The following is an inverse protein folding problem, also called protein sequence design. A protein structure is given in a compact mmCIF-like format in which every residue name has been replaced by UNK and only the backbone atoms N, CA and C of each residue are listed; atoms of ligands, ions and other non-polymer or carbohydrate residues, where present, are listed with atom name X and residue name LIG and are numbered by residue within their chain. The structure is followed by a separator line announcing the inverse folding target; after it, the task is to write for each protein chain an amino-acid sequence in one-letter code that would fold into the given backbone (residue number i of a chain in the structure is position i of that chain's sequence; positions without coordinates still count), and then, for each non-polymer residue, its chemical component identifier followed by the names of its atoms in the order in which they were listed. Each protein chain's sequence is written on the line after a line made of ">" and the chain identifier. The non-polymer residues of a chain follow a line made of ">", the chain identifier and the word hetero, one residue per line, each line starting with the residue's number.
data_IF_467343606959
#
_entry.id   IF_467343606959
#
_cell.length_a   1.000
_cell.length_b   1.000
_cell.length_c   1.000
_cell.angle_alpha   90.00
_cell.angle_beta   90.00
_cell.angle_gamma   90.00
#
_symmetry.space_group_name_H-M   'P 1'
#
loop_
_entity.id
_entity.type
_entity.pdbx_description
1 polymer ?
#
# COMPACT_ATOMS: atom_id res chain seq x y z
N UNK A 1 -5.98 17.87 15.33
CA UNK A 1 -5.57 16.99 14.49
C UNK A 1 -6.66 15.47 14.29
N UNK A 2 -6.94 15.44 13.08
CA UNK A 2 -7.84 14.68 12.93
C UNK A 2 -7.04 12.97 12.89
N UNK A 3 -7.60 12.04 13.46
CA UNK A 3 -6.59 10.68 13.76
C UNK A 3 -7.03 9.79 12.35
N UNK A 4 -6.32 9.52 12.01
CA UNK A 4 -5.64 9.08 10.31
C UNK A 4 -6.61 7.37 10.83
N UNK A 5 -6.57 6.97 11.94
CA UNK A 5 -7.14 5.82 12.14
C UNK A 5 -8.98 5.92 12.19
N UNK A 6 -9.44 7.03 12.25
CA UNK A 6 -10.88 6.49 12.66
C UNK A 6 -11.69 6.49 10.81
N UNK A 7 -10.47 6.63 9.90
CA UNK A 7 -10.95 6.92 8.25
C UNK A 7 -11.06 5.26 7.81
N UNK A 8 -10.84 4.38 8.48
CA UNK A 8 -11.07 2.78 8.14
C UNK A 8 -11.35 1.92 9.63
N UNK A 9 -12.49 2.76 10.14
CA UNK A 9 -14.11 1.89 10.71
C UNK A 9 -14.45 0.80 9.59
N UNK A 10 -14.16 -0.39 10.04
CA UNK A 10 -15.03 -1.14 8.99
C UNK A 10 -16.55 -1.53 9.42
N UNK A 11 -17.22 -0.73 10.61
CA UNK A 11 -18.85 -0.64 10.74
C UNK A 11 -19.46 -0.13 9.75
N UNK A 12 -18.76 0.82 9.01
CA UNK A 12 -19.17 1.85 7.49
C UNK A 12 -19.13 0.88 6.48
N UNK A 13 -19.42 0.27 6.25
CA UNK A 13 -19.28 -0.94 5.16
C UNK A 13 -20.36 -1.01 4.52
N UNK A 14 -20.56 0.01 3.67
CA UNK A 14 -21.83 -0.09 2.78
C UNK A 14 -21.34 -1.15 1.71
N UNK A 15 -22.22 -2.03 1.33
CA UNK A 15 -21.92 -3.04 0.29
C UNK A 15 -21.88 -2.45 -0.92
N UNK A 16 -20.97 -2.37 -1.32
CA UNK A 16 -20.79 -2.20 -3.23
C UNK A 16 -21.64 -2.37 -4.12
N UNK A 17 -22.10 -3.99 -3.85
CA UNK A 17 -22.68 -4.30 -4.80
C UNK A 17 -24.72 -3.75 -4.20
N UNK A 18 -24.54 -3.23 -3.34
CA UNK A 18 -25.97 -2.95 -2.82
C UNK A 18 -26.05 -1.46 -3.50
N UNK A 19 -24.62 -0.91 -3.19
CA UNK A 19 -24.86 0.82 -3.30
C UNK A 19 -24.77 0.75 -4.71
N UNK A 20 -24.42 -0.16 -6.00
CA UNK A 20 -24.24 -0.13 -7.06
C UNK A 20 -25.70 -0.11 -7.56
N UNK A 21 -26.68 -1.12 -6.91
CA UNK A 21 -27.87 -1.22 -7.83
C UNK A 21 -28.68 -0.16 -7.22
N UNK A 22 -28.53 0.59 -6.09
CA UNK A 22 -29.09 2.04 -5.31
C UNK A 22 -28.74 3.24 -6.75
N UNK A 23 -27.74 3.36 -7.12
CA UNK A 23 -27.09 4.22 -8.70
C UNK A 23 -27.89 3.79 -8.92
N UNK A 24 -28.15 2.65 -9.97
CA UNK A 24 -28.81 2.06 -11.11
C UNK A 24 -30.73 1.92 -10.56
N UNK A 25 -31.05 2.78 -9.89
CA UNK A 25 -32.51 2.94 -9.73
C UNK A 25 -33.17 1.30 -9.57
N UNK A 26 -32.05 0.06 -9.23
CA UNK A 26 -32.36 -1.18 -9.26
C UNK A 26 -32.29 -2.08 -7.91
N UNK A 27 -32.14 -0.98 -6.61
CA UNK A 27 -32.36 -1.62 -5.19
C UNK A 27 -33.31 -1.84 -4.52
N UNK A 28 -33.26 -2.82 -3.95
CA UNK A 28 -35.28 -2.94 -3.35
C UNK A 28 -35.17 -1.89 -2.18
N UNK A 29 -36.77 -1.82 -1.45
CA UNK A 29 -37.28 -0.66 -1.13
C UNK A 29 -36.31 -0.52 0.60
N UNK A 30 -35.66 -1.99 1.24
CA UNK A 30 -35.50 -2.65 2.00
C UNK A 30 -33.69 -1.78 2.49
N UNK A 31 -32.79 -1.96 0.72
CA UNK A 31 -31.80 -1.86 0.56
C UNK A 31 -31.35 -0.14 0.42
N UNK A 32 -32.72 0.35 -0.19
CA UNK A 32 -32.64 2.24 -0.19
C UNK A 32 -32.65 2.34 1.27
N UNK A 33 -33.65 2.21 2.07
CA UNK A 33 -33.74 2.75 3.43
C UNK A 33 -32.70 2.37 4.31
N UNK A 34 -31.81 1.08 3.97
CA UNK A 34 -30.52 1.22 4.78
C UNK A 34 -29.66 2.12 4.27
N UNK A 35 -29.80 2.74 3.35
CA UNK A 35 -28.42 3.45 2.44
C UNK A 35 -28.70 4.90 2.65
N UNK A 36 -29.96 5.36 2.63
CA UNK A 36 -30.71 6.92 3.19
C UNK A 36 -29.78 6.85 4.51
N UNK A 37 -30.39 6.16 5.32
CA UNK A 37 -30.13 5.56 6.97
C UNK A 37 -28.79 6.19 6.99
N UNK A 38 -27.63 5.78 6.67
CA UNK A 38 -26.31 5.91 6.52
C UNK A 38 -25.83 6.87 6.02
N UNK A 39 -26.50 7.55 4.52
CA UNK A 39 -26.46 8.84 4.50
C UNK A 39 -26.85 9.79 5.49
N UNK A 40 -27.40 9.83 5.99
CA UNK A 40 -27.73 10.64 7.37
C UNK A 40 -27.34 10.42 8.60
N UNK A 41 -26.56 9.43 8.77
CA UNK A 41 -25.59 9.01 9.87
C UNK A 41 -24.19 9.64 9.52
N UNK A 42 -24.23 9.73 8.35
CA UNK A 42 -22.45 9.75 8.03
C UNK A 42 -22.49 10.55 6.84
N UNK A 43 -21.72 11.83 7.32
CA UNK A 43 -21.47 12.81 6.35
C UNK A 43 -20.47 12.22 4.85
N UNK A 44 -19.70 11.78 5.55
CA UNK A 44 -18.69 11.13 4.65
C UNK A 44 -19.52 9.89 3.76
N UNK A 45 -20.33 9.42 4.07
CA UNK A 45 -21.44 8.41 3.25
C UNK A 45 -22.30 9.22 2.42
N UNK A 46 -22.70 9.76 2.92
CA UNK A 46 -23.28 11.36 1.83
C UNK A 46 -23.08 11.86 0.84
N UNK A 47 -21.36 12.49 1.33
CA UNK A 47 -20.52 12.61 0.24
C UNK A 47 -20.17 11.84 -0.87
N UNK A 48 -19.57 10.53 -0.34
CA UNK A 48 -19.62 9.81 -1.54
C UNK A 48 -20.53 9.33 -2.42
N UNK A 49 -21.77 9.14 -2.06
CA UNK A 49 -22.96 8.99 -2.61
C UNK A 49 -23.75 9.66 -3.61
N UNK A 50 -23.62 11.11 -3.05
CA UNK A 50 -23.28 12.19 -4.07
C UNK A 50 -22.06 12.21 -5.38
N UNK A 51 -20.83 12.11 -4.43
CA UNK A 51 -19.94 11.78 -5.79
C UNK A 51 -20.51 10.77 -6.73
N UNK A 52 -20.75 9.73 -6.25
CA UNK A 52 -20.76 8.66 -7.23
C UNK A 52 -22.22 8.69 -8.16
N UNK A 53 -23.35 9.28 -7.95
CA UNK A 53 -24.48 10.07 -8.58
C UNK A 53 -24.12 10.54 -10.04
N UNK A 54 -22.51 11.67 -9.80
CA UNK A 54 -22.28 12.06 -11.06
C UNK A 54 -21.85 11.13 -12.13
N UNK A 55 -21.19 9.88 -12.06
CA UNK A 55 -21.06 8.90 -12.90
C UNK A 55 -22.37 8.32 -13.91
N UNK A 56 -22.78 8.96 -15.05
CA UNK A 56 -23.08 8.93 -16.00
C UNK A 56 -23.16 6.82 -16.40
N UNK A 57 -22.78 6.46 -16.32
CA UNK A 57 -22.48 4.85 -16.73
C UNK A 57 -21.35 4.31 -15.13
N UNK A 58 -22.49 3.42 -14.61
CA UNK A 58 -22.11 2.53 -13.47
C UNK A 58 -21.26 1.71 -13.77
N UNK A 59 -20.71 0.97 -15.15
CA UNK A 59 -20.08 0.27 -15.53
C UNK A 59 -18.15 1.17 -15.20
N UNK A 60 -18.55 2.60 -15.80
CA UNK A 60 -17.29 3.45 -15.65
C UNK A 60 -17.07 3.56 -14.20
N UNK A 61 -17.71 3.62 -13.22
CA UNK A 61 -17.17 3.38 -11.64
C UNK A 61 -16.12 2.17 -11.30
N UNK A 62 -16.54 0.76 -12.28
CA UNK A 62 -15.90 0.02 -11.74
C UNK A 62 -14.27 -0.07 -12.22
N UNK A 63 -14.45 0.20 -13.32
CA UNK A 63 -13.46 0.55 -14.21
C UNK A 63 -12.52 1.41 -13.98
N UNK A 64 -13.39 3.00 -12.72
CA UNK A 64 -12.86 3.48 -12.48
C UNK A 64 -11.95 3.53 -11.22
N UNK A 65 -12.37 2.40 -10.56
CA UNK A 65 -12.10 2.07 -8.94
C UNK A 65 -10.50 1.11 -9.31
N UNK A 66 -11.07 0.39 -10.24
CA UNK A 66 -9.66 -1.16 -10.77
C UNK A 66 -8.75 -0.06 -10.90
N UNK A 67 -8.67 0.67 -12.14
CA UNK A 67 -7.62 1.96 -12.29
C UNK A 67 -6.95 2.89 -11.09
N UNK A 68 -7.69 3.18 -10.10
CA UNK A 68 -7.17 3.47 -9.11
C UNK A 68 -6.52 2.94 -8.41
N UNK A 69 -6.82 1.69 -8.04
CA UNK A 69 -6.41 0.51 -7.36
C UNK A 69 -4.87 -0.04 -7.86
N UNK A 70 -5.04 -0.03 -9.00
CA UNK A 70 -3.60 -0.04 -9.71
C UNK A 70 -2.70 1.01 -10.01
N UNK A 71 -2.85 2.15 -9.49
CA UNK A 71 -2.09 3.43 -9.73
C UNK A 71 -1.30 3.44 -8.27
N UNK A 72 -2.79 3.45 -7.56
CA UNK A 72 -2.00 3.85 -5.75
C UNK A 72 -0.87 2.09 -5.65
N UNK A 73 -1.44 1.46 -6.02
CA UNK A 73 -0.12 0.12 -6.02
C UNK A 73 1.14 0.64 -6.83
N UNK A 74 1.07 0.95 -7.92
CA UNK A 74 2.09 1.59 -8.47
C UNK A 74 2.78 2.83 -7.67
N UNK A 75 2.52 3.98 -7.11
CA UNK A 75 2.96 4.85 -6.49
C UNK A 75 3.82 4.49 -5.55
N UNK A 76 3.16 4.00 -4.58
CA UNK A 76 3.02 3.03 -3.49
C UNK A 76 4.29 1.85 -3.68
N UNK A 77 4.65 1.30 -4.64
CA UNK A 77 5.75 0.21 -4.91
C UNK A 77 7.08 0.83 -5.04
N UNK A 78 6.37 1.93 -5.58
CA UNK A 78 8.03 3.03 -6.43
C UNK A 78 8.72 3.67 -4.85
N UNK A 79 7.98 3.85 -3.91
CA UNK A 79 8.11 4.39 -2.95
C UNK A 79 9.01 3.07 -2.38
N UNK A 80 8.34 2.02 -1.81
CA UNK A 80 8.42 0.67 -1.22
C UNK A 80 9.99 0.39 -2.25
N UNK A 81 10.30 0.03 -3.27
CA UNK A 81 11.40 0.07 -3.70
C UNK A 81 12.73 1.05 -3.78
N UNK A 82 12.41 2.32 -3.63
CA UNK A 82 13.06 3.45 -2.88
C UNK A 82 13.87 3.24 -2.17
N UNK A 83 13.09 3.03 -0.68
CA UNK A 83 13.41 2.33 0.36
C UNK A 83 14.34 1.37 0.27
N UNK A 84 13.49 -0.14 -0.21
CA UNK A 84 14.76 -0.98 -0.54
C UNK A 84 15.86 -0.49 -0.73
N UNK A 85 16.18 -0.13 -1.76
CA UNK A 85 17.32 0.41 -3.03
C UNK A 85 18.21 1.32 -1.49
N UNK A 86 17.50 1.92 -0.71
CA UNK A 86 18.73 2.41 0.30
C UNK A 86 18.87 1.96 1.16
N UNK A 87 18.56 1.16 1.92
CA UNK A 87 18.72 -0.06 2.51
C UNK A 87 19.67 -0.89 2.18
N UNK A 88 19.87 -1.12 0.54
CA UNK A 88 21.02 -2.37 0.23
C UNK A 88 22.21 -1.27 -0.12
N UNK A 89 22.58 0.13 0.21
CA UNK A 89 24.09 0.66 -0.16
C UNK A 89 24.44 1.02 1.04
N UNK A 90 24.17 0.52 2.55
CA UNK A 90 24.54 0.93 3.73
C UNK A 90 25.80 0.17 3.88
N UNK A 91 26.05 -1.35 3.71
CA UNK A 91 26.53 -2.76 3.71
C UNK A 91 28.29 -2.67 3.08
N UNK A 92 28.09 -1.82 2.04
CA UNK A 92 29.79 -1.55 1.04
C UNK A 92 30.48 -1.91 1.89
N UNK A 93 30.98 -0.93 2.59
CA UNK A 93 32.03 -0.59 3.84
C UNK A 93 32.44 -1.67 4.39
N UNK A 94 30.87 -2.47 5.34
CA UNK A 94 31.63 -4.03 6.26
C UNK A 94 32.23 -4.96 5.58
N UNK A 95 31.62 -5.18 4.19
CA UNK A 95 32.04 -6.13 3.50
C UNK A 95 33.17 -5.92 3.43
N UNK A 96 33.95 -4.37 2.64
CA UNK A 96 35.15 -4.29 2.61
C UNK A 96 35.94 -4.30 3.40
N UNK A 97 35.71 -3.55 4.42
CA UNK A 97 36.80 -4.08 5.97
C UNK A 97 36.61 -5.20 6.47
N UNK A 98 35.34 -6.60 6.12
CA UNK A 98 35.81 -7.88 6.89
C UNK A 98 36.51 -8.87 5.76
N UNK A 99 36.41 -8.07 4.38
CA UNK A 99 37.52 -8.77 3.27
C UNK A 99 38.64 -8.23 3.83
N UNK A 100 39.21 -7.45 4.19
CA UNK A 100 40.42 -6.50 4.51
C UNK A 100 40.82 -7.25 5.90
N UNK A 101 40.33 -7.77 6.66
CA UNK A 101 40.73 -8.40 8.06
C UNK A 101 41.01 -9.82 7.66
N UNK A 102 40.18 -10.76 6.69
CA UNK A 102 40.12 -12.09 6.61
C UNK A 102 41.66 -12.05 5.33
N UNK A 103 42.04 -11.11 4.62
CA UNK A 103 43.33 -10.94 3.79
C UNK A 103 44.15 -10.73 4.40
N UNK A 104 44.46 -9.91 5.89
CA UNK A 104 45.31 -9.89 6.75
C UNK A 104 45.52 -10.84 7.71
N UNK A 105 44.65 -11.57 7.95
CA UNK A 105 44.63 -12.78 8.41
C UNK A 105 45.73 -14.22 7.78
N UNK A 106 44.89 -13.86 6.51
CA UNK A 106 45.70 -15.05 5.48
C UNK A 106 47.36 -14.91 5.16
N UNK A 107 47.30 -13.59 4.94
CA UNK A 107 48.81 -12.75 4.80
C UNK A 107 49.74 -13.39 5.86
N UNK A 108 49.35 -12.72 7.00
CA UNK A 108 50.08 -13.52 8.10
C UNK A 108 50.11 -14.89 8.47
N UNK A 109 49.49 -15.06 8.25
CA UNK A 109 49.65 -16.97 8.29
C UNK A 109 50.11 -17.39 7.30
N UNK A 110 50.25 -17.14 5.81
CA UNK A 110 51.29 -17.17 5.15
C UNK A 110 52.22 -17.04 5.84
N UNK A 111 53.11 -15.90 6.02
CA UNK A 111 54.28 -14.98 6.52
C UNK A 111 54.78 -16.36 7.97
N UNK A 112 54.16 -16.54 8.36
CA UNK A 112 54.44 -17.22 9.66
C UNK A 112 54.99 -18.62 9.25
N UNK A 113 54.19 -19.31 8.11
CA UNK A 113 54.01 -20.60 7.51
C UNK A 113 55.62 -20.44 6.71
N UNK A 114 55.77 -19.47 5.84
CA UNK A 114 56.59 -19.52 5.09
C UNK A 114 58.43 -19.08 5.87
N UNK A 115 58.12 -18.67 6.93
CA UNK A 115 59.45 -17.98 8.02
C UNK A 115 59.80 -19.47 8.75
N UNK A 116 58.84 -20.07 9.03
CA UNK A 116 58.64 -21.65 9.83
C UNK A 116 59.49 -22.59 8.83
N UNK A 117 59.18 -22.53 7.98
CA UNK A 117 59.50 -23.99 6.54
C UNK A 117 60.85 -23.19 5.87
N UNK A 118 61.84 -22.34 6.28
CA UNK A 118 63.09 -22.19 5.59
C UNK A 118 64.45 -22.41 7.00
#
# INVERSE_FOLDING_TARGET
>A
MADLKDILNPDDELNQEELLRYLQGQASDEERFAIENQMAESSFVDDAVEGLQHFKDPKAVNDYVEQLNRQLHRYTAIKAARKKRRKLKENNWLIIAILGILLLCVAGYLLIHFHIRK
#
